data_IF_341394902360
#
_entry.id   IF_341394902360
#
_cell.length_a   1.000
_cell.length_b   1.000
_cell.length_c   1.000
_cell.angle_alpha   90.00
_cell.angle_beta   90.00
_cell.angle_gamma   90.00
#
_symmetry.space_group_name_H-M   'P 1'
#
loop_
_entity.id
_entity.type
_entity.pdbx_description
1 polymer ?
#
# COMPACT_ATOMS: atom_id res chain seq x y z
N UNK A 1 -7.03 38.61 -7.67
CA UNK A 1 -5.92 37.98 -7.09
C UNK A 1 -6.24 36.66 -7.81
N UNK A 2 -6.97 36.04 -8.19
CA UNK A 2 -7.33 34.71 -8.66
C UNK A 2 -6.30 34.02 -9.47
N UNK A 3 -5.39 35.18 -10.41
CA UNK A 3 -4.79 34.26 -11.43
C UNK A 3 -3.53 34.01 -11.02
N UNK A 4 -2.78 35.20 -9.66
CA UNK A 4 -1.23 34.66 -9.20
C UNK A 4 -1.30 33.87 -8.45
N UNK A 5 -2.64 33.26 -7.30
CA UNK A 5 -2.76 32.26 -6.06
C UNK A 5 -3.06 31.08 -7.21
N UNK A 6 -3.71 30.89 -8.28
CA UNK A 6 -3.63 29.55 -9.32
C UNK A 6 -2.37 29.13 -9.70
N UNK A 7 -1.52 30.06 -10.48
CA UNK A 7 -0.34 30.37 -10.44
C UNK A 7 1.04 29.47 -9.17
N UNK A 8 0.64 30.14 -8.38
CA UNK A 8 1.49 29.96 -6.94
C UNK A 8 0.94 28.60 -6.41
N UNK A 9 -0.05 28.13 -6.80
CA UNK A 9 -0.75 26.48 -6.46
C UNK A 9 -0.10 25.69 -7.59
N UNK A 10 0.08 26.23 -8.84
CA UNK A 10 0.65 24.95 -9.64
C UNK A 10 2.08 24.94 -9.51
N UNK A 11 2.86 25.86 -9.10
CA UNK A 11 4.29 26.10 -8.95
C UNK A 11 4.36 25.52 -7.21
N UNK A 12 3.62 25.64 -6.73
CA UNK A 12 3.72 24.46 -5.13
C UNK A 12 3.54 23.17 -5.59
N UNK A 13 2.59 22.50 -6.33
CA UNK A 13 2.33 21.22 -6.87
C UNK A 13 3.34 20.73 -7.68
N UNK A 14 3.87 21.15 -8.73
CA UNK A 14 5.56 20.49 -9.67
C UNK A 14 6.47 20.92 -8.46
N UNK A 15 6.03 21.52 -7.55
CA UNK A 15 7.89 21.32 -6.58
C UNK A 15 7.51 20.27 -5.64
N UNK A 16 6.42 19.55 -5.21
CA UNK A 16 6.18 19.02 -4.62
C UNK A 16 6.23 17.41 -5.36
N UNK A 17 5.44 17.64 -6.41
CA UNK A 17 5.38 16.30 -7.15
C UNK A 17 7.11 15.60 -7.62
N UNK A 18 7.98 16.65 -7.58
CA UNK A 18 9.31 15.89 -7.95
C UNK A 18 10.02 14.66 -6.83
N UNK A 19 9.19 15.59 -5.91
CA UNK A 19 9.38 14.25 -4.47
C UNK A 19 8.66 12.76 -4.56
N UNK A 20 7.65 12.71 -4.95
CA UNK A 20 6.65 11.85 -5.36
C UNK A 20 6.89 10.69 -5.55
N UNK A 21 8.37 10.27 -6.81
CA UNK A 21 8.47 9.28 -7.15
C UNK A 21 9.53 8.99 -5.80
N UNK A 22 10.05 9.56 -5.04
CA UNK A 22 10.80 8.81 -3.92
C UNK A 22 10.23 8.17 -2.83
N UNK A 23 9.08 9.41 -2.63
CA UNK A 23 7.88 9.01 -1.57
C UNK A 23 7.50 6.97 -2.11
N UNK A 24 6.95 7.20 -3.24
CA UNK A 24 6.52 6.09 -3.86
C UNK A 24 7.58 4.82 -3.71
N UNK A 25 8.28 4.98 -3.55
CA UNK A 25 9.60 4.03 -3.85
C UNK A 25 10.00 3.52 -2.49
N UNK A 26 9.72 4.44 -1.47
CA UNK A 26 9.76 4.03 -0.15
C UNK A 26 8.34 3.80 0.28
N UNK A 27 7.41 3.69 0.04
CA UNK A 27 6.20 2.98 0.51
C UNK A 27 6.24 1.87 0.03
N UNK A 28 6.90 1.38 -1.17
CA UNK A 28 6.88 0.23 -1.98
C UNK A 28 7.72 -0.75 -1.50
N UNK A 29 9.16 -0.09 -0.58
CA UNK A 29 9.82 -0.85 0.28
C UNK A 29 9.35 -1.18 1.26
N UNK A 30 8.43 -0.15 2.20
CA UNK A 30 8.03 -0.36 3.34
C UNK A 30 6.59 -1.66 3.07
N UNK A 31 5.57 -1.93 1.73
CA UNK A 31 4.95 -2.90 1.48
C UNK A 31 5.72 -3.92 1.53
N UNK A 32 6.45 -4.11 1.18
CA UNK A 32 7.78 -5.45 0.50
C UNK A 32 8.04 -5.91 1.94
N UNK A 33 8.65 -5.17 3.15
CA UNK A 33 8.69 -5.47 4.34
C UNK A 33 7.52 -5.77 5.21
N UNK A 34 6.16 -5.36 4.83
CA UNK A 34 4.50 -5.82 5.32
C UNK A 34 4.30 -7.25 4.85
N UNK A 35 5.00 -6.91 3.63
CA UNK A 35 4.79 -8.53 3.13
C UNK A 35 5.29 -9.94 3.19
N UNK A 36 6.62 -9.88 3.27
CA UNK A 36 7.60 -10.67 4.49
C UNK A 36 7.17 -11.38 5.99
N UNK A 37 6.28 -10.10 6.48
CA UNK A 37 6.46 -10.34 8.26
C UNK A 37 5.03 -10.74 7.65
N UNK A 38 3.93 -10.78 6.69
CA UNK A 38 3.15 -11.65 6.98
C UNK A 38 2.85 -13.02 6.35
N UNK A 39 4.00 -12.80 5.32
CA UNK A 39 4.16 -14.80 4.89
C UNK A 39 4.71 -15.50 6.21
N UNK A 40 5.85 -14.39 7.12
CA UNK A 40 5.96 -14.99 8.03
C UNK A 40 5.00 -15.35 9.32
N UNK A 41 3.78 -15.03 9.14
CA UNK A 41 2.78 -15.30 10.08
C UNK A 41 1.76 -15.77 9.51
N UNK A 42 1.63 -16.06 8.13
CA UNK A 42 1.14 -17.69 7.22
C UNK A 42 1.22 -18.96 7.84
N UNK A 43 2.96 -18.59 7.02
CA UNK A 43 3.31 -20.23 7.46
C UNK A 43 2.86 -20.61 8.95
N UNK A 44 2.88 -19.72 10.03
CA UNK A 44 2.62 -20.41 11.51
C UNK A 44 1.70 -21.11 11.67
N UNK A 45 0.23 -20.03 11.36
CA UNK A 45 -1.13 -20.07 11.01
C UNK A 45 -1.07 -21.51 10.30
N UNK A 46 -0.55 -21.63 9.07
CA UNK A 46 -1.02 -22.98 8.58
C UNK A 46 0.11 -24.35 8.71
N UNK A 47 1.25 -23.96 9.17
CA UNK A 47 2.08 -25.20 9.63
C UNK A 47 1.64 -25.86 11.37
N UNK A 48 1.01 -25.10 11.90
CA UNK A 48 1.15 -25.46 13.66
C UNK A 48 2.41 -25.89 14.31
N UNK A 49 3.27 -25.19 13.40
CA UNK A 49 4.87 -25.26 14.36
C UNK A 49 4.60 -23.92 14.98
N UNK A 50 4.68 -23.80 16.19
CA UNK A 50 4.72 -22.72 17.02
C UNK A 50 6.14 -21.63 17.04
N UNK A 51 6.70 -21.25 16.20
CA UNK A 51 8.01 -20.84 15.52
C UNK A 51 7.37 -19.19 15.86
N UNK A 52 8.03 -18.42 17.06
CA UNK A 52 7.89 -16.95 16.85
C UNK A 52 7.74 -16.42 15.72
N UNK A 53 7.09 -15.96 15.43
CA UNK A 53 6.99 -14.61 14.01
C UNK A 53 8.47 -14.59 13.89
N UNK A 54 8.99 -14.64 12.57
CA UNK A 54 10.96 -13.92 12.46
C UNK A 54 10.37 -12.92 11.89
N UNK A 55 10.29 -11.22 12.51
CA UNK A 55 10.32 -10.39 11.49
C UNK A 55 9.25 -9.48 12.47
N UNK A 56 9.87 -8.24 12.39
CA UNK A 56 8.82 -6.77 13.25
C UNK A 56 8.50 -6.69 12.50
N UNK A 57 7.25 -5.66 12.58
CA UNK A 57 6.00 -5.07 11.81
C UNK A 57 6.64 -3.94 11.32
N UNK A 58 6.81 -3.21 10.32
CA UNK A 58 7.99 -2.29 9.85
C UNK A 58 7.25 -0.61 10.24
N UNK A 59 8.45 0.07 10.67
CA UNK A 59 7.51 1.19 11.23
C UNK A 59 7.11 2.18 9.83
N UNK A 60 5.80 3.16 10.10
CA UNK A 60 5.70 4.03 8.79
C UNK A 60 6.86 4.62 8.47
N UNK A 61 6.26 5.02 7.26
CA UNK A 61 7.40 6.14 6.69
C UNK A 61 7.00 7.94 6.73
N UNK A 62 7.27 8.20 8.06
CA UNK A 62 7.04 9.26 8.34
C UNK A 62 6.91 10.60 7.49
N UNK A 63 7.83 10.83 6.64
CA UNK A 63 8.82 11.43 5.73
C UNK A 63 7.97 11.53 4.64
N UNK A 64 7.68 10.77 3.67
CA UNK A 64 6.53 10.22 2.54
C UNK A 64 4.99 10.82 2.98
N UNK A 65 5.03 10.87 4.37
CA UNK A 65 3.25 11.14 4.50
C UNK A 65 3.23 13.06 4.21
N UNK A 66 4.48 13.38 4.51
CA UNK A 66 4.24 14.94 4.71
C UNK A 66 4.68 14.85 2.85
N UNK A 67 5.19 14.34 1.75
CA UNK A 67 5.13 14.51 0.77
C UNK A 67 3.68 14.72 -0.28
N UNK A 68 3.18 13.27 0.37
CA UNK A 68 1.75 13.33 0.24
C UNK A 68 0.80 14.37 0.29
N UNK A 69 0.83 14.69 1.66
CA UNK A 69 0.20 15.82 2.15
C UNK A 69 0.34 17.05 1.59
N UNK A 70 1.37 17.41 1.38
CA UNK A 70 1.73 18.53 0.29
C UNK A 70 1.51 18.70 -1.25
N UNK A 71 1.36 17.97 -1.80
CA UNK A 71 0.91 17.30 -3.43
C UNK A 71 -0.35 17.24 -3.19
N UNK A 72 -1.15 16.85 -2.19
CA UNK A 72 -2.64 16.44 -1.93
C UNK A 72 -3.12 18.26 -1.57
N UNK A 73 -2.56 19.09 -1.05
CA UNK A 73 -2.85 20.14 -0.98
C UNK A 73 -3.06 21.10 -1.92
N UNK A 74 -2.27 20.88 -2.71
CA UNK A 74 -2.15 22.22 -4.19
C UNK A 74 -2.70 21.07 -5.40
N UNK A 75 -2.96 20.02 -5.34
CA UNK A 75 -3.27 18.88 -7.02
C UNK A 75 -4.77 19.08 -7.01
N UNK A 76 -5.35 18.68 -8.29
CA UNK A 76 -6.63 18.76 -8.53
C UNK A 76 -7.33 17.94 -7.65
N UNK A 77 -8.72 18.21 -7.47
CA UNK A 77 -9.23 17.25 -6.70
C UNK A 77 -9.41 15.89 -7.11
N UNK A 78 -9.47 15.53 -8.42
CA UNK A 78 -9.41 14.39 -8.60
C UNK A 78 -8.10 13.33 -8.22
N UNK A 79 -6.68 13.87 -8.82
CA UNK A 79 -5.30 13.50 -7.98
C UNK A 79 -5.26 13.44 -6.66
N UNK A 80 -5.90 15.02 -5.81
CA UNK A 80 -5.76 14.79 -4.60
C UNK A 80 -6.53 13.85 -3.57
N UNK A 81 -7.77 13.43 -4.46
CA UNK A 81 -8.73 12.06 -3.93
C UNK A 81 -7.62 10.73 -4.09
N UNK A 82 -7.14 10.62 -5.10
CA UNK A 82 -6.66 9.38 -5.12
C UNK A 82 -5.10 9.22 -4.29
N UNK A 83 -4.70 10.06 -4.00
CA UNK A 83 -3.20 10.70 -3.36
C UNK A 83 -3.98 10.34 -1.64
N UNK A 84 -4.45 10.84 -1.13
CA UNK A 84 -5.38 10.74 -0.31
C UNK A 84 -5.99 8.84 0.38
N UNK A 85 -6.11 8.68 -0.53
CA UNK A 85 -6.95 7.16 -0.82
C UNK A 85 -5.66 6.18 -0.59
N UNK A 86 -4.71 6.79 -1.06
CA UNK A 86 -3.29 5.94 -0.85
C UNK A 86 -2.97 6.10 0.77
N UNK A 87 -3.25 7.14 1.41
CA UNK A 87 -2.84 7.57 2.66
C UNK A 87 -3.46 6.38 3.91
N UNK A 88 -5.17 6.87 3.41
CA UNK A 88 -5.99 6.33 3.98
C UNK A 88 -5.78 4.81 4.20
N UNK A 89 -4.97 4.01 2.84
CA UNK A 89 -5.24 2.16 3.05
C UNK A 89 -3.79 2.07 3.58
N UNK A 90 -2.80 2.79 3.74
CA UNK A 90 -1.78 2.75 4.37
C UNK A 90 -2.06 2.56 5.79
N UNK A 91 -2.64 4.04 6.00
CA UNK A 91 -2.76 3.84 7.85
C UNK A 91 -4.30 2.64 8.32
N UNK A 92 -4.77 2.80 7.37
CA UNK A 92 -5.52 1.08 7.42
C UNK A 92 -4.55 0.08 7.72
N UNK A 93 -4.06 -0.41 6.67
CA UNK A 93 -3.05 -1.36 6.48
C UNK A 93 -2.16 -1.73 8.15
N UNK A 94 -1.33 -0.54 8.18
CA UNK A 94 -0.63 -0.04 9.31
C UNK A 94 -0.82 -0.56 10.85
N UNK A 95 -1.95 0.00 10.70
CA UNK A 95 -2.53 -0.23 12.31
C UNK A 95 -2.91 -2.14 12.29
N UNK A 96 -3.69 -2.66 11.15
CA UNK A 96 -3.52 -3.72 11.41
C UNK A 96 -2.61 -5.09 11.03
N UNK A 97 -1.80 -4.49 10.63
CA UNK A 97 -0.24 -5.20 11.09
C UNK A 97 0.90 -5.13 12.17
N UNK A 98 -0.05 -3.79 12.75
CA UNK A 98 0.69 -3.18 14.34
C UNK A 98 0.01 -4.51 15.25
N UNK A 99 -1.60 -4.02 15.43
CA UNK A 99 -2.61 -5.36 16.27
C UNK A 99 -2.17 -6.51 15.96
N UNK A 100 -1.91 -7.11 14.49
CA UNK A 100 -1.55 -8.33 14.67
C UNK A 100 0.04 -8.54 14.83
N UNK A 101 0.51 -8.14 15.03
CA UNK A 101 2.09 -8.41 15.56
C UNK A 101 1.97 -8.26 17.32
N UNK A 102 1.31 -7.17 17.80
CA UNK A 102 1.17 -8.01 19.54
C UNK A 102 0.09 -9.26 19.07
N UNK A 103 -0.94 -9.40 18.78
CA UNK A 103 -1.62 -10.69 19.20
C UNK A 103 -0.96 -11.83 18.57
N UNK A 104 0.02 -12.02 17.59
CA UNK A 104 1.37 -12.86 17.34
C UNK A 104 1.61 -13.35 18.59
N UNK A 105 2.60 -12.13 19.58
CA UNK A 105 2.96 -12.57 20.76
C UNK A 105 2.51 -12.60 21.52
N UNK A 106 1.09 -12.44 22.05
CA UNK A 106 -0.09 -13.03 22.76
C UNK A 106 0.00 -14.96 22.42
N UNK A 107 -0.06 -15.75 23.57
CA UNK A 107 0.17 -16.77 23.40
C UNK A 107 -1.30 -17.39 23.17
N UNK A 108 -2.21 -16.67 23.83
CA UNK A 108 -3.77 -17.01 24.08
C UNK A 108 -4.51 -16.08 23.11
N UNK A 109 -3.67 -15.89 21.95
CA UNK A 109 -4.34 -15.63 20.78
C UNK A 109 -4.59 -16.17 19.69
N UNK A 110 -5.23 -16.73 18.64
CA UNK A 110 -5.47 -17.35 17.44
C UNK A 110 -5.44 -16.50 16.86
N UNK A 111 -4.67 -16.70 15.62
CA UNK A 111 -4.66 -15.80 14.21
C UNK A 111 -5.48 -16.48 13.63
N UNK A 112 -6.56 -16.12 12.69
CA UNK A 112 -7.34 -16.11 11.64
C UNK A 112 -6.87 -17.01 10.35
N UNK A 113 -6.45 -17.27 9.68
CA UNK A 113 -6.07 -17.67 8.48
C UNK A 113 -6.68 -16.58 7.14
N UNK A 114 -8.09 -16.68 7.48
CA UNK A 114 -8.80 -15.36 6.94
C UNK A 114 -7.99 -14.08 7.03
N UNK A 115 -8.09 -13.59 7.79
CA UNK A 115 -7.50 -12.55 8.41
C UNK A 115 -6.23 -12.32 8.10
N UNK A 116 -5.21 -12.95 8.12
CA UNK A 116 -3.85 -12.71 7.02
C UNK A 116 -4.14 -12.73 6.04
N UNK A 117 -5.10 -13.33 4.68
CA UNK A 117 -5.66 -13.30 3.69
C UNK A 117 -6.19 -11.73 3.21
N UNK A 118 -6.93 -11.26 4.44
CA UNK A 118 -7.55 -9.89 3.74
C UNK A 118 -6.40 -9.12 4.61
N UNK A 119 -5.84 -9.10 4.89
CA UNK A 119 -4.58 -8.09 5.10
C UNK A 119 -3.76 -8.45 3.78
N UNK A 120 -3.53 -9.51 3.35
CA UNK A 120 -2.60 -9.64 1.89
C UNK A 120 -3.04 -9.22 0.92
N UNK A 121 -4.17 -9.11 1.12
CA UNK A 121 -5.06 -8.30 -0.03
C UNK A 121 -5.02 -6.85 0.03
N UNK A 122 -4.89 -6.53 1.63
CA UNK A 122 -4.83 -4.65 1.43
C UNK A 122 -3.66 -4.37 1.29
N UNK A 123 -2.64 -4.96 1.09
CA UNK A 123 -1.06 -4.79 0.73
C UNK A 123 -1.27 -4.37 -0.80
N UNK A 124 -1.64 -5.91 -1.62
CA UNK A 124 -2.07 -5.77 -2.53
C UNK A 124 -2.64 -4.78 -3.84
N UNK A 125 -3.63 -4.18 -2.64
CA UNK A 125 -4.52 -3.21 -3.25
C UNK A 125 -4.09 -1.81 -3.02
N UNK A 126 -2.88 -1.78 -2.00
CA UNK A 126 -2.14 -0.49 -1.88
C UNK A 126 -1.18 -0.53 -2.74
N UNK A 127 -0.47 -1.45 -2.70
CA UNK A 127 0.73 -1.33 -4.13
C UNK A 127 -0.02 -1.26 -5.37
N UNK A 128 -1.30 -1.81 -5.95
CA UNK A 128 -2.16 -1.15 -6.85
C UNK A 128 -1.89 0.35 -7.03
N UNK A 129 -2.22 0.88 -6.17
CA UNK A 129 -2.56 2.63 -6.33
C UNK A 129 -1.26 2.87 -6.29
N UNK A 130 -0.13 2.32 -5.67
CA UNK A 130 1.32 3.01 -5.73
C UNK A 130 1.93 2.81 -7.05
N UNK A 131 1.14 1.73 -7.69
CA UNK A 131 2.07 1.52 -9.13
C UNK A 131 1.27 2.47 -10.45
N UNK A 132 0.12 2.24 -10.30
CA UNK A 132 -0.71 3.55 -11.09
C UNK A 132 -0.19 5.13 -10.72
N UNK A 133 0.08 5.22 -9.56
CA UNK A 133 0.79 6.30 -9.34
C UNK A 133 1.98 7.12 -9.67
N UNK A 134 2.72 5.91 -10.06
CA UNK A 134 4.53 5.80 -10.87
C UNK A 134 4.35 7.19 -12.13
N UNK A 135 3.94 6.77 -13.34
CA UNK A 135 3.46 7.54 -14.07
C UNK A 135 3.36 9.03 -14.41
N UNK A 136 2.02 8.94 -12.97
CA UNK A 136 1.66 10.25 -12.72
C UNK A 136 3.02 11.20 -12.42
N UNK A 137 3.59 10.68 -11.17
CA UNK A 137 4.74 11.24 -10.44
C UNK A 137 6.13 11.36 -11.06
N UNK A 138 6.35 10.79 -12.10
CA UNK A 138 7.28 11.22 -13.37
C UNK A 138 7.03 11.95 -14.58
N UNK A 139 5.90 12.58 -14.47
CA UNK A 139 5.33 13.43 -15.65
C UNK A 139 5.34 12.85 -16.93
N UNK A 140 5.10 11.36 -16.86
CA UNK A 140 4.72 10.47 -18.00
C UNK A 140 3.05 10.83 -18.62
N UNK A 141 2.52 11.08 -17.21
CA UNK A 141 0.95 11.27 -17.74
C UNK A 141 0.78 12.38 -16.77
N UNK A 142 -0.72 13.19 -17.28
CA UNK A 142 -1.08 13.74 -16.88
C UNK A 142 -2.53 13.43 -15.58
N UNK A 143 -2.84 11.98 -16.19
CA UNK A 143 -4.14 11.61 -15.49
C UNK A 143 -3.45 10.42 -14.22
N UNK A 144 -4.01 9.73 -13.21
CA UNK A 144 -4.06 8.90 -12.80
C UNK A 144 -4.78 7.69 -12.91
N UNK A 145 -4.79 6.38 -13.69
CA UNK A 145 -5.52 5.77 -13.77
C UNK A 145 -5.22 4.37 -13.02
N UNK A 146 -5.82 4.25 -11.74
CA UNK A 146 -6.01 3.34 -10.79
C UNK A 146 -6.92 2.34 -11.64
N UNK A 147 -6.53 0.92 -12.10
CA UNK A 147 -6.79 -0.33 -12.68
C UNK A 147 -7.51 -1.18 -11.41
N UNK A 148 -8.42 -1.03 -11.37
CA UNK A 148 -8.86 -1.90 -10.80
C UNK A 148 -9.02 -3.54 -11.31
N UNK A 149 -7.93 -4.25 -11.65
CA UNK A 149 -7.93 -5.52 -12.36
C UNK A 149 -7.25 -6.33 -11.74
N UNK A 150 -7.84 -7.94 -12.28
CA UNK A 150 -6.57 -8.80 -11.76
C UNK A 150 -5.27 -8.84 -12.25
N UNK A 151 -5.12 -8.07 -13.52
CA UNK A 151 -3.48 -7.70 -13.85
C UNK A 151 -2.76 -6.90 -13.11
N UNK A 152 -3.55 -5.88 -12.80
CA UNK A 152 -3.19 -4.54 -11.67
C UNK A 152 -2.73 -5.44 -10.56
N UNK A 153 -3.44 -5.75 -9.85
CA UNK A 153 -3.60 -6.92 -8.50
C UNK A 153 -1.84 -7.86 -8.96
N UNK A 154 -2.02 -8.66 -9.29
CA UNK A 154 -1.09 -9.62 -9.99
C UNK A 154 0.58 -8.96 -10.17
N UNK A 155 0.07 -7.71 -10.77
CA UNK A 155 1.72 -6.83 -11.01
C UNK A 155 2.15 -6.16 -9.28
N UNK A 156 1.06 -6.08 -9.09
CA UNK A 156 1.10 -5.39 -7.70
C UNK A 156 2.00 -6.01 -6.63
N UNK A 157 1.28 -7.37 -6.32
CA UNK A 157 1.86 -8.24 -5.71
C UNK A 157 3.23 -9.13 -6.05
N UNK A 158 3.56 -8.97 -6.95
CA UNK A 158 4.79 -9.30 -7.77
C UNK A 158 5.36 -8.69 -7.64
N UNK A 159 5.43 -7.50 -7.33
CA UNK A 159 5.89 -5.80 -6.57
C UNK A 159 6.62 -6.56 -5.67
N UNK A 160 5.86 -6.67 -4.62
CA UNK A 160 6.04 -6.93 -3.43
C UNK A 160 6.57 -7.97 -2.66
N UNK A 161 6.89 -8.94 -4.11
CA UNK A 161 7.17 -10.40 -3.39
C UNK A 161 6.20 -11.35 -3.27
N UNK A 162 5.00 -11.14 -3.37
CA UNK A 162 3.97 -12.14 -3.69
C UNK A 162 3.56 -13.33 -4.82
N UNK A 163 3.36 -14.21 -5.22
CA UNK A 163 3.07 -14.61 -6.65
C UNK A 163 1.18 -15.44 -6.16
N UNK A 164 0.70 -14.74 -7.03
CA UNK A 164 -1.05 -14.85 -6.82
C UNK A 164 -1.25 -16.88 -6.99
N UNK A 165 -0.22 -16.47 -8.42
CA UNK A 165 -0.28 -18.04 -9.16
C UNK A 165 -0.18 -19.26 -8.34
N UNK A 166 0.97 -19.08 -7.45
CA UNK A 166 1.02 -19.92 -6.01
C UNK A 166 0.42 -20.06 -5.23
N UNK A 167 -0.87 -19.46 -4.78
CA UNK A 167 -2.18 -19.19 -3.45
C UNK A 167 -3.43 -19.07 -4.77
N UNK A 168 -3.57 -20.33 -4.60
CA UNK A 168 -5.09 -20.15 -5.21
C UNK A 168 -6.28 -19.42 -3.83
N UNK A 169 -6.12 -19.66 -2.84
CA UNK A 169 -7.44 -18.75 -1.94
C UNK A 169 -6.92 -17.14 -1.90
N UNK A 170 -5.57 -17.05 -1.98
CA UNK A 170 -5.34 -15.59 -2.13
C UNK A 170 -5.97 -14.83 -3.33
N UNK A 171 -6.02 -15.99 -4.87
CA UNK A 171 -6.07 -15.48 -5.93
C UNK A 171 -7.87 -15.35 -6.01
N UNK A 172 -8.91 -16.35 -5.39
CA UNK A 172 -10.08 -15.98 -5.43
C UNK A 172 -10.59 -15.05 -4.69
N UNK A 173 -10.32 -14.31 -3.47
CA UNK A 173 -10.21 -13.76 -2.64
C UNK A 173 -10.04 -12.34 -3.34
N UNK A 174 -8.91 -12.24 -4.05
CA UNK A 174 -9.12 -11.17 -4.99
C UNK A 174 -10.26 -11.17 -6.08
N UNK A 175 -10.30 -12.48 -6.63
CA UNK A 175 -11.23 -12.25 -7.90
C UNK A 175 -12.77 -12.10 -7.11
N UNK A 176 -12.92 -12.37 -6.17
CA UNK A 176 -14.16 -11.94 -5.46
C UNK A 176 -14.45 -10.23 -5.23
N UNK A 177 -13.65 -9.95 -4.83
CA UNK A 177 -13.34 -8.23 -4.27
C UNK A 177 -13.53 -7.54 -5.58
N UNK A 178 -12.91 -7.82 -6.54
CA UNK A 178 -12.83 -6.93 -7.65
C UNK A 178 -13.83 -6.93 -8.98
N UNK A 179 -14.74 -8.22 -8.63
CA UNK A 179 -16.02 -8.26 -9.40
C UNK A 179 -17.20 -7.80 -8.98
#
# INVERSE_FOLDING_TARGET
>A
ATYSSNKQRQRNFEANRAFLPQALSDLTAYNKKCAAFLGGVRNIVVTSKGTKVRGDCPELPHADIMVFKECISFSTPAIGEHLAHILRKLQINHARLSALKDEVNDSTYVVVELDVISYVYGLGELQSLIDATFDFARRETSVISARHSLESFQSAFSTIGIHLSADARLTEFVKKRIT
#
